data_IF_747602363161
#
_entry.id   IF_747602363161
#
_cell.length_a   1.000
_cell.length_b   1.000
_cell.length_c   1.000
_cell.angle_alpha   90.00
_cell.angle_beta   90.00
_cell.angle_gamma   90.00
#
_symmetry.space_group_name_H-M   'P 1'
#
loop_
_entity.id
_entity.type
_entity.pdbx_description
1 polymer ?
#
# COMPACT_ATOMS: atom_id res chain seq x y z
N UNK A 1 -18.12 -12.68 -7.55
CA UNK A 1 -18.82 -11.44 -8.36
C UNK A 1 -17.68 -11.06 -8.64
N UNK A 2 -17.96 -10.24 -10.34
CA UNK A 2 -16.71 -9.67 -10.64
C UNK A 2 -17.04 -8.14 -10.00
N UNK A 3 -15.71 -8.27 -8.97
CA UNK A 3 -15.33 -6.63 -8.72
C UNK A 3 -15.22 -5.47 -9.83
N UNK A 4 -16.56 -4.63 -10.14
CA UNK A 4 -16.23 -3.86 -10.94
C UNK A 4 -15.23 -2.49 -10.32
N UNK A 5 -14.51 -1.99 -10.76
CA UNK A 5 -13.79 -1.26 -10.00
C UNK A 5 -14.69 0.49 -10.92
N UNK A 6 -14.89 1.15 -9.84
CA UNK A 6 -15.47 2.41 -10.37
C UNK A 6 -15.01 2.88 -11.77
N UNK A 7 -16.13 3.03 -13.05
CA UNK A 7 -15.28 3.10 -14.15
C UNK A 7 -14.56 5.13 -14.01
N UNK A 8 -15.01 5.36 -12.88
CA UNK A 8 -14.31 7.02 -12.74
C UNK A 8 -13.52 6.88 -12.16
N UNK A 9 -12.33 6.06 -11.51
CA UNK A 9 -11.35 5.86 -10.70
C UNK A 9 -10.42 5.55 -11.64
N UNK A 10 -10.67 4.77 -12.68
CA UNK A 10 -9.29 4.86 -13.48
C UNK A 10 -9.22 5.04 -14.68
N UNK A 11 -8.84 6.23 -15.30
CA UNK A 11 -8.85 6.61 -16.63
C UNK A 11 -7.24 6.58 -16.79
N UNK A 12 -7.13 6.21 -18.22
CA UNK A 12 -5.97 5.86 -18.83
C UNK A 12 -4.95 7.04 -18.96
N UNK A 13 -3.83 6.97 -18.37
CA UNK A 13 -2.69 8.36 -18.56
C UNK A 13 -2.31 8.02 -19.51
N UNK A 14 -2.08 9.42 -20.11
CA UNK A 14 -1.47 10.04 -21.42
C UNK A 14 -0.40 10.86 -20.93
N UNK A 15 -0.05 10.75 -19.73
CA UNK A 15 1.48 11.47 -19.32
C UNK A 15 2.27 10.12 -19.22
N UNK A 16 2.18 8.88 -19.00
CA UNK A 16 2.95 8.12 -18.89
C UNK A 16 2.81 7.01 -19.75
N UNK A 17 3.20 6.88 -21.18
CA UNK A 17 2.83 5.86 -22.24
C UNK A 17 3.25 4.49 -22.57
N UNK A 18 4.43 4.52 -21.43
CA UNK A 18 5.22 3.33 -20.88
C UNK A 18 4.40 2.34 -19.59
N UNK A 19 3.67 2.84 -19.13
CA UNK A 19 2.55 2.77 -18.43
C UNK A 19 1.69 1.43 -18.75
N UNK A 20 1.82 0.28 -18.85
CA UNK A 20 0.98 -0.66 -19.18
C UNK A 20 -0.73 -0.63 -18.24
N UNK A 21 -1.56 -0.05 -19.55
CA UNK A 21 -2.69 0.45 -19.12
C UNK A 21 -3.70 -1.19 -18.94
N UNK A 22 -2.90 -2.51 -19.30
CA UNK A 22 -3.27 -4.02 -18.94
C UNK A 22 -3.49 -3.98 -17.32
N UNK A 23 -2.80 -3.60 -17.13
CA UNK A 23 -3.07 -3.76 -15.09
C UNK A 23 -3.77 -3.03 -14.81
N UNK A 24 -4.63 -1.81 -15.32
CA UNK A 24 -5.24 -0.70 -14.58
C UNK A 24 -4.19 0.20 -13.83
N UNK A 25 -3.08 0.61 -14.12
CA UNK A 25 -2.49 1.97 -13.64
C UNK A 25 -2.90 3.21 -14.69
N UNK A 26 -3.57 3.86 -13.57
CA UNK A 26 -4.40 5.09 -14.55
C UNK A 26 -4.50 6.42 -13.52
N UNK A 27 -5.18 6.82 -13.53
CA UNK A 27 -5.66 7.94 -12.79
C UNK A 27 -7.05 8.05 -11.60
N UNK A 28 -6.81 8.32 -10.84
CA UNK A 28 -7.54 8.37 -9.69
C UNK A 28 -8.13 10.04 -9.66
N UNK A 29 -9.21 10.30 -9.81
CA UNK A 29 -9.56 11.68 -9.37
C UNK A 29 -8.40 12.55 -10.06
N UNK A 30 -8.24 12.52 -11.20
CA UNK A 30 -6.90 13.17 -11.87
C UNK A 30 -5.56 12.63 -11.36
N UNK A 31 -5.31 12.40 -10.12
CA UNK A 31 -4.22 11.79 -9.80
C UNK A 31 -3.37 10.57 -10.14
N UNK A 32 -2.07 10.41 -10.24
CA UNK A 32 -1.81 8.97 -11.05
C UNK A 32 -1.53 7.76 -9.42
N UNK A 33 -2.14 6.57 -10.08
CA UNK A 33 -2.09 5.65 -9.23
C UNK A 33 -1.52 4.58 -10.27
N UNK A 34 -0.03 4.29 -9.13
CA UNK A 34 0.78 2.93 -9.84
C UNK A 34 0.44 2.12 -9.10
N UNK A 35 -0.61 1.73 -9.43
CA UNK A 35 -1.37 0.65 -8.23
C UNK A 35 -2.19 -0.38 -9.83
N UNK A 36 -2.20 -1.70 -9.29
CA UNK A 36 -3.02 -3.05 -10.13
C UNK A 36 -4.19 -2.01 -9.83
N UNK A 37 -5.34 -2.44 -10.71
CA UNK A 37 -6.56 -1.41 -10.79
C UNK A 37 -7.65 -2.57 -9.70
N UNK A 38 -7.23 -3.82 -9.06
CA UNK A 38 -7.64 -4.88 -8.37
C UNK A 38 -7.07 -4.37 -6.53
N UNK A 39 -6.44 -2.97 -6.67
CA UNK A 39 -6.23 -2.77 -5.26
C UNK A 39 -7.19 -2.65 -4.46
N UNK A 40 -7.95 -1.30 -5.33
CA UNK A 40 -9.47 -0.86 -5.01
C UNK A 40 -10.48 -1.48 -3.82
N UNK A 41 -11.05 -2.53 -4.69
CA UNK A 41 -12.06 -3.81 -3.67
C UNK A 41 -11.70 -4.73 -3.05
N UNK A 42 -9.92 -4.88 -2.87
CA UNK A 42 -9.52 -5.76 -1.99
C UNK A 42 -9.16 -4.72 -0.88
N UNK A 43 -9.14 -3.57 -1.05
CA UNK A 43 -8.74 -2.46 0.24
C UNK A 43 -9.89 -1.71 0.58
N UNK A 44 -11.21 -1.89 -0.08
CA UNK A 44 -12.72 -1.82 0.15
C UNK A 44 -13.39 -2.92 0.99
N UNK A 45 -12.68 -4.37 0.55
CA UNK A 45 -13.07 -4.91 1.81
C UNK A 45 -12.33 -5.03 2.95
N UNK A 46 -10.67 -5.10 2.96
CA UNK A 46 -9.96 -4.80 3.72
C UNK A 46 -10.66 -3.93 5.26
N UNK A 47 -10.98 -2.49 4.79
CA UNK A 47 -11.72 -1.76 5.81
C UNK A 47 -13.04 -1.94 5.99
N UNK A 48 -13.59 -2.54 5.59
CA UNK A 48 -15.08 -3.18 5.66
C UNK A 48 -14.67 -4.04 6.81
N UNK A 49 -13.75 -4.90 6.99
CA UNK A 49 -13.71 -5.83 8.10
C UNK A 49 -12.96 -5.42 8.88
N UNK A 50 -11.89 -4.82 8.96
CA UNK A 50 -10.93 -4.18 9.79
C UNK A 50 -11.33 -2.94 10.93
N UNK A 51 -11.38 -2.44 11.78
CA UNK A 51 -11.71 -0.84 12.38
C UNK A 51 -10.32 -0.65 12.80
N UNK A 52 -9.76 -0.32 11.03
CA UNK A 52 -8.32 0.29 11.00
C UNK A 52 -8.65 1.77 11.23
N UNK A 53 -8.24 2.67 12.37
CA UNK A 53 -8.35 3.79 12.43
C UNK A 53 -7.19 4.94 12.48
N UNK A 54 -5.70 4.47 12.26
CA UNK A 54 -4.62 5.33 11.26
C UNK A 54 -3.97 4.07 10.11
N UNK A 55 -3.85 5.03 9.12
CA UNK A 55 -2.83 4.67 7.68
C UNK A 55 -1.56 5.40 7.70
N UNK A 56 -0.73 4.73 8.02
CA UNK A 56 0.70 5.18 7.36
C UNK A 56 1.44 4.55 6.00
N UNK A 57 1.70 5.41 4.89
CA UNK A 57 2.00 5.03 3.75
C UNK A 57 3.66 4.99 3.71
N UNK A 58 3.74 4.65 3.27
CA UNK A 58 5.67 4.90 3.08
C UNK A 58 5.90 4.81 1.10
N UNK A 59 5.98 5.89 0.92
CA UNK A 59 5.72 6.05 -0.72
C UNK A 59 4.93 6.71 -1.59
N UNK A 60 4.75 8.02 -1.47
CA UNK A 60 3.52 8.90 -1.88
C UNK A 60 3.39 8.96 -2.89
N UNK A 61 4.95 8.81 -3.54
CA UNK A 61 4.72 9.09 -5.14
C UNK A 61 3.78 10.08 -5.78
N UNK A 62 2.98 10.11 -6.99
CA UNK A 62 1.73 10.74 -7.15
C UNK A 62 0.75 11.38 -6.31
N UNK A 63 0.53 10.17 -5.89
CA UNK A 63 -0.43 10.31 -4.48
C UNK A 63 -1.93 9.93 -4.95
N UNK A 64 -1.95 9.16 -5.75
CA UNK A 64 -3.60 8.58 -6.59
C UNK A 64 -3.58 7.27 -5.72
N UNK A 65 -2.50 6.63 -5.04
CA UNK A 65 -3.25 5.59 -4.56
C UNK A 65 -4.01 5.96 -3.11
N UNK A 66 -2.74 6.88 -2.34
CA UNK A 66 -3.50 7.25 -0.70
C UNK A 66 -4.28 8.21 -1.08
N UNK A 67 -4.92 8.93 -2.13
CA UNK A 67 -6.42 9.26 -2.30
C UNK A 67 -7.62 8.39 -2.92
N UNK A 68 -7.14 7.19 -3.24
CA UNK A 68 -7.95 6.48 -3.29
C UNK A 68 -8.25 5.34 -1.67
N UNK A 69 -7.34 5.43 -0.95
CA UNK A 69 -7.38 5.20 0.50
C UNK A 69 -7.72 5.81 1.18
N UNK A 70 -8.21 7.47 0.75
CA UNK A 70 -8.67 8.09 1.53
C UNK A 70 -10.53 8.02 1.77
N UNK A 71 -10.77 7.42 0.13
CA UNK A 71 -12.66 7.59 -0.26
C UNK A 71 -12.84 6.34 0.70
N UNK A 72 -12.29 5.14 0.50
CA UNK A 72 -12.04 4.17 1.55
C UNK A 72 -12.61 3.88 3.07
N UNK A 73 -11.92 4.82 3.72
CA UNK A 73 -11.82 5.30 5.26
C UNK A 73 -11.78 6.60 6.01
N UNK A 74 -12.41 6.63 7.26
CA UNK A 74 -12.15 8.01 8.24
C UNK A 74 -10.95 8.23 8.63
N UNK A 75 -10.28 7.23 8.36
CA UNK A 75 -8.74 6.60 9.43
C UNK A 75 -8.00 8.33 9.47
N UNK A 76 -7.07 8.03 10.18
CA UNK A 76 -6.42 9.61 9.78
C UNK A 76 -4.95 8.70 9.12
N UNK A 77 -4.96 9.55 7.86
CA UNK A 77 -3.82 9.47 6.95
C UNK A 77 -2.52 10.27 7.33
N UNK A 78 -1.16 9.17 7.39
CA UNK A 78 0.09 10.29 7.20
C UNK A 78 0.95 9.50 5.97
N UNK A 79 1.10 10.15 5.12
CA UNK A 79 1.89 9.57 4.04
C UNK A 79 3.62 10.45 4.01
N UNK A 80 4.58 9.62 3.39
CA UNK A 80 6.05 9.85 3.42
C UNK A 80 6.72 9.79 2.17
N UNK A 81 7.42 10.92 1.55
CA UNK A 81 8.14 10.60 0.62
C UNK A 81 9.33 11.47 0.52
N UNK A 82 10.09 11.23 0.14
CA UNK A 82 11.58 11.98 -0.26
C UNK A 82 11.10 12.95 -1.15
N UNK A 83 10.46 12.77 -2.38
CA UNK A 83 10.16 13.82 -3.33
C UNK A 83 8.86 14.13 -3.15
N UNK A 84 8.96 15.76 -3.28
CA UNK A 84 7.06 16.33 -3.34
C UNK A 84 6.60 15.79 -4.31
N UNK A 85 5.15 15.55 -4.01
CA UNK A 85 4.45 15.26 -5.23
C UNK A 85 3.59 17.07 -5.80
N UNK A 86 3.79 16.98 -6.67
CA UNK A 86 2.69 18.05 -7.36
C UNK A 86 1.33 18.06 -6.83
N UNK A 87 0.63 17.31 -6.27
CA UNK A 87 -0.59 16.87 -5.70
C UNK A 87 -0.60 17.15 -4.45
N UNK A 88 0.47 17.60 -3.69
CA UNK A 88 0.58 17.80 -1.94
C UNK A 88 -0.51 18.83 -1.43
N UNK A 89 -0.85 20.01 -1.90
CA UNK A 89 -1.94 20.74 -1.60
C UNK A 89 -3.28 19.77 -1.81
N UNK A 90 -3.49 19.29 -2.70
CA UNK A 90 -5.01 18.54 -2.94
C UNK A 90 -5.08 16.89 -1.97
N UNK A 91 -3.91 16.67 -1.86
CA UNK A 91 -4.26 15.62 -0.69
C UNK A 91 -4.49 16.02 0.79
N UNK A 92 -3.65 17.10 1.34
CA UNK A 92 -4.00 18.12 2.33
C UNK A 92 -5.21 18.53 2.53
N UNK A 93 -5.84 19.17 1.45
CA UNK A 93 -7.63 19.26 1.57
C UNK A 93 -8.04 17.91 1.88
N UNK A 94 -7.73 17.17 1.22
CA UNK A 94 -8.51 16.17 1.93
C UNK A 94 -8.22 14.61 3.01
N UNK A 95 -7.50 16.10 3.68
CA UNK A 95 -7.37 15.19 5.17
C UNK A 95 -6.03 14.39 4.94
N UNK A 96 -5.06 14.36 4.57
CA UNK A 96 -3.90 13.03 3.87
C UNK A 96 -3.19 14.27 4.64
N UNK A 97 -2.43 13.78 5.45
CA UNK A 97 -0.76 14.84 5.87
C UNK A 97 0.80 14.25 5.06
N UNK A 98 1.19 14.72 4.24
CA UNK A 98 1.81 14.85 3.01
C UNK A 98 3.69 15.18 4.15
N UNK A 99 4.21 14.30 4.50
CA UNK A 99 5.35 14.66 4.64
C UNK A 99 6.50 14.30 3.76
N UNK A 100 7.28 15.46 3.39
CA UNK A 100 8.36 15.12 2.30
C UNK A 100 9.70 15.41 2.98
N UNK A 101 9.64 13.87 3.37
CA UNK A 101 11.28 13.64 3.84
C UNK A 101 11.06 12.05 4.06
N UNK A 102 12.05 11.08 4.34
CA UNK A 102 12.42 10.07 4.40
C UNK A 102 11.70 9.49 6.02
N UNK A 103 10.91 8.49 5.89
CA UNK A 103 10.03 8.15 7.04
C UNK A 103 11.02 7.95 8.14
N UNK A 104 12.76 7.63 7.97
CA UNK A 104 13.93 6.65 8.78
C UNK A 104 14.41 8.47 9.43
N UNK A 105 13.74 9.79 8.60
CA UNK A 105 14.52 10.63 9.55
C UNK A 105 13.24 11.31 10.63
N UNK A 106 12.25 10.62 10.41
CA UNK A 106 11.15 11.29 11.39
C UNK A 106 10.91 9.90 12.25
N UNK A 107 11.42 8.65 12.41
CA UNK A 107 10.91 7.60 13.22
C UNK A 107 10.82 7.35 14.27
N UNK A 108 11.08 8.51 15.73
CA UNK A 108 10.28 8.47 16.37
C UNK A 108 8.82 9.12 16.82
N UNK A 109 8.68 10.21 15.66
CA UNK A 109 6.79 10.73 15.70
C UNK A 109 6.34 9.35 14.99
N UNK A 110 6.81 8.33 13.63
CA UNK A 110 6.38 7.24 13.52
C UNK A 110 6.40 6.02 14.11
N UNK A 111 7.23 5.96 15.08
CA UNK A 111 6.86 4.78 16.23
C UNK A 111 5.65 5.80 16.96
N UNK A 112 5.85 6.33 17.54
CA UNK A 112 4.81 7.25 18.42
C UNK A 112 3.28 6.85 17.43
N UNK A 113 3.43 7.24 16.14
CA UNK A 113 2.24 7.42 15.62
C UNK A 113 1.76 5.64 14.95
N UNK A 114 2.47 4.40 15.06
CA UNK A 114 2.36 3.41 15.17
C UNK A 114 1.75 3.29 16.35
N UNK A 115 2.56 3.01 17.11
CA UNK A 115 2.05 2.64 18.62
C UNK A 115 1.01 3.18 19.01
N UNK A 116 -0.12 4.18 19.33
CA UNK A 116 -0.92 4.82 19.07
C UNK A 116 -1.66 4.22 19.43
N UNK A 117 -3.00 4.73 20.09
CA UNK A 117 -4.24 3.80 20.82
C UNK A 117 -5.20 3.28 19.16
N UNK A 118 -6.00 2.54 18.79
CA UNK A 118 -6.41 1.46 17.90
C UNK A 118 -5.59 1.20 17.13
N UNK A 119 -6.30 0.32 16.01
CA UNK A 119 -5.55 -0.55 14.76
C UNK A 119 -4.94 0.46 14.31
N UNK A 120 -3.69 0.03 13.24
CA UNK A 120 -2.74 0.93 12.52
C UNK A 120 -2.54 -0.12 11.44
N UNK A 121 -2.86 0.85 9.59
CA UNK A 121 -2.81 0.29 8.75
C UNK A 121 -0.68 0.25 8.63
N UNK A 122 -0.26 -0.42 7.67
CA UNK A 122 1.60 0.29 7.74
C UNK A 122 1.57 -0.11 6.30
N UNK A 123 1.46 0.60 5.05
CA UNK A 123 2.01 0.51 4.17
C UNK A 123 3.21 0.73 3.34
N UNK A 124 4.13 -0.47 2.97
CA UNK A 124 5.58 -0.17 2.53
C UNK A 124 5.29 -0.24 0.90
N UNK A 125 5.29 0.75 0.02
CA UNK A 125 5.45 1.32 -0.92
C UNK A 125 6.67 1.66 -1.32
N UNK A 126 7.52 2.13 -0.13
CA UNK A 126 8.68 3.28 -0.53
C UNK A 126 9.55 2.55 -1.54
N UNK A 127 11.12 3.13 -1.27
CA UNK A 127 12.23 2.68 -2.42
C UNK A 127 12.94 1.00 -1.76
N UNK A 128 12.77 1.09 -0.35
CA UNK A 128 13.12 -0.31 0.03
C UNK A 128 12.20 -0.85 0.60
N UNK A 129 11.34 -1.26 0.44
CA UNK A 129 9.84 -2.63 0.79
C UNK A 129 10.69 -3.47 2.27
N UNK A 130 11.63 -4.10 1.76
CA UNK A 130 12.04 -5.32 2.46
C UNK A 130 12.36 -4.55 4.00
N UNK A 131 13.25 -3.31 3.64
CA UNK A 131 13.72 -2.97 4.95
C UNK A 131 12.37 -2.13 5.75
N UNK A 132 11.72 -1.52 4.95
CA UNK A 132 10.57 -0.99 5.33
C UNK A 132 9.93 -2.00 6.44
N UNK A 133 9.27 -2.88 5.70
CA UNK A 133 8.80 -4.04 6.20
C UNK A 133 9.24 -4.74 7.62
N UNK A 134 10.67 -5.02 7.23
CA UNK A 134 11.24 -5.43 8.65
C UNK A 134 11.59 -4.85 9.80
N UNK A 135 11.68 -3.25 9.31
CA UNK A 135 11.90 -2.03 10.56
C UNK A 135 10.32 -2.00 11.17
N UNK A 136 9.16 -1.71 10.11
CA UNK A 136 7.85 -1.09 11.01
C UNK A 136 7.13 -1.99 11.53
N UNK A 137 7.19 -3.78 10.93
CA UNK A 137 6.88 -4.46 11.40
C UNK A 137 7.20 -5.24 13.29
N UNK A 138 8.22 -4.39 13.46
CA UNK A 138 8.52 -4.45 14.94
C UNK A 138 7.91 -3.34 16.15
N UNK A 139 7.24 -2.92 15.50
CA UNK A 139 6.57 -1.35 15.99
C UNK A 139 5.07 -1.80 16.18
N UNK A 140 4.70 -2.95 15.43
CA UNK A 140 3.07 -3.28 15.69
C UNK A 140 2.91 -3.99 16.73
N UNK A 141 1.50 -3.67 17.48
CA UNK A 141 1.29 -4.03 18.72
C UNK A 141 -0.37 -5.49 17.83
N UNK A 142 -0.83 -6.24 18.99
CA UNK A 142 -1.40 -7.04 18.23
C UNK A 142 -3.02 -6.08 17.67
N UNK A 143 -3.28 -6.89 16.66
CA UNK A 143 -4.37 -6.18 15.90
C UNK A 143 -4.03 -5.53 14.66
N UNK A 144 -2.71 -4.93 14.92
CA UNK A 144 -2.25 -4.08 13.71
C UNK A 144 -1.98 -4.63 12.41
N UNK A 145 -1.75 -4.11 11.22
CA UNK A 145 -1.57 -4.84 9.84
C UNK A 145 -0.25 -3.86 8.88
N UNK A 146 0.04 -5.17 8.20
CA UNK A 146 1.39 -4.29 7.48
C UNK A 146 1.43 -5.09 6.84
N UNK A 147 1.93 -4.50 5.43
CA UNK A 147 1.58 -4.70 3.81
C UNK A 147 2.99 -4.23 3.30
N UNK A 148 3.17 -4.76 1.71
CA UNK A 148 3.65 -4.59 0.88
C UNK A 148 3.51 -4.22 -0.47
N UNK A 149 3.55 -3.49 -1.17
CA UNK A 149 3.95 -3.22 -2.56
C UNK A 149 4.63 -4.37 -3.67
N UNK A 150 4.38 -4.43 -4.84
CA UNK A 150 5.42 -4.73 -6.09
C UNK A 150 5.35 -6.77 -5.38
N UNK A 151 5.07 -7.55 -4.56
CA UNK A 151 5.08 -8.59 -3.97
C UNK A 151 4.44 -9.75 -5.48
N UNK A 152 5.26 -10.75 -4.98
CA UNK A 152 4.53 -12.21 -5.22
C UNK A 152 5.49 -13.25 -4.51
N UNK A 153 4.45 -14.74 -4.52
CA UNK A 153 5.19 -15.37 -3.21
C UNK A 153 6.51 -15.69 -2.95
N UNK A 154 6.54 -15.94 -4.45
CA UNK A 154 7.94 -16.71 -5.13
C UNK A 154 8.24 -16.15 -6.38
N UNK A 155 9.38 -16.48 -6.92
CA UNK A 155 9.96 -16.49 -8.39
C UNK A 155 9.01 -17.49 -9.57
N UNK A 156 8.26 -18.29 -9.08
CA UNK A 156 7.82 -19.28 -9.70
C UNK A 156 6.50 -18.90 -10.13
N UNK A 157 5.93 -18.31 -9.34
CA UNK A 157 4.18 -17.44 -9.23
C UNK A 157 4.89 -16.08 -9.97
N UNK A 158 5.34 -15.57 -9.46
CA UNK A 158 6.28 -14.43 -10.38
C UNK A 158 5.89 -14.53 -12.03
N UNK A 159 6.64 -15.79 -12.45
CA UNK A 159 6.74 -15.91 -14.00
C UNK A 159 5.75 -16.52 -14.51
N UNK A 160 4.92 -17.16 -13.98
CA UNK A 160 4.18 -17.98 -14.13
C UNK A 160 2.57 -17.19 -14.34
N UNK A 161 2.68 -16.54 -13.47
CA UNK A 161 0.93 -15.49 -12.98
C UNK A 161 1.04 -14.14 -13.11
N UNK A 162 1.57 -13.60 -12.37
CA UNK A 162 2.02 -12.29 -11.86
C UNK A 162 1.90 -11.23 -12.54
N UNK A 163 3.41 -11.77 -12.81
CA UNK A 163 3.50 -10.61 -14.19
C UNK A 163 3.00 -10.38 -15.42
N UNK A 164 2.65 -11.45 -16.34
CA UNK A 164 1.74 -11.24 -17.25
C UNK A 164 -0.07 -11.00 -16.62
N UNK A 165 -0.49 -10.99 -15.55
CA UNK A 165 -2.21 -11.01 -15.54
C UNK A 165 -2.22 -9.81 -13.85
N UNK A 166 -1.14 -9.39 -13.31
CA UNK A 166 -1.17 -9.09 -12.31
C UNK A 166 -0.42 -7.53 -11.96
N UNK A 167 0.64 -7.60 -12.22
CA UNK A 167 1.85 -6.85 -12.14
C UNK A 167 3.49 -7.04 -12.82
N UNK A 168 3.74 -5.75 -13.23
CA UNK A 168 4.69 -5.91 -14.05
C UNK A 168 6.13 -5.95 -13.34
N UNK A 169 6.15 -5.87 -12.19
CA UNK A 169 7.59 -5.67 -11.20
C UNK A 169 7.13 -6.57 -9.89
N UNK A 170 8.53 -6.79 -9.47
CA UNK A 170 8.20 -8.20 -8.27
C UNK A 170 9.89 -6.77 -7.58
N UNK A 171 9.28 -6.51 -6.89
CA UNK A 171 10.63 -5.86 -5.46
C UNK A 171 10.41 -7.06 -4.28
N UNK A 172 9.71 -7.81 -4.26
CA UNK A 172 9.56 -8.23 -2.92
C UNK A 172 9.32 -9.48 -2.53
N UNK A 173 9.27 -10.61 -2.29
CA UNK A 173 9.27 -11.92 -2.24
C UNK A 173 8.71 -12.54 -0.48
N UNK A 174 8.17 -13.82 -0.67
CA UNK A 174 8.39 -14.16 0.91
C UNK A 174 9.65 -14.10 1.45
N UNK A 175 10.51 -14.83 1.07
CA UNK A 175 12.01 -15.22 1.74
C UNK A 175 12.14 -13.86 2.02
N UNK A 176 12.33 -12.78 1.22
CA UNK A 176 12.11 -11.18 1.38
C UNK A 176 12.20 -11.03 3.12
N UNK A 177 10.77 -11.21 3.37
CA UNK A 177 10.35 -10.89 4.64
C UNK A 177 9.83 -11.99 6.01
N UNK A 178 10.00 -13.47 5.44
CA UNK A 178 9.83 -14.88 6.22
C UNK A 178 10.49 -15.01 7.41
N UNK A 179 11.69 -13.63 8.16
CA UNK A 179 12.29 -13.36 8.84
C UNK A 179 11.45 -12.73 10.02
N UNK A 180 11.01 -11.93 9.70
CA UNK A 180 10.26 -10.74 10.21
C UNK A 180 8.45 -11.59 10.25
N UNK A 181 7.89 -12.04 9.31
CA UNK A 181 6.72 -13.05 9.59
C UNK A 181 7.10 -13.85 10.96
N UNK A 182 7.79 -14.56 10.78
CA UNK A 182 8.00 -15.49 12.21
C UNK A 182 8.50 -14.98 13.29
N UNK A 183 9.35 -13.77 13.29
CA UNK A 183 9.59 -13.50 14.55
C UNK A 183 8.60 -12.49 15.01
N UNK A 184 8.11 -11.71 14.51
CA UNK A 184 7.34 -10.89 14.44
C UNK A 184 5.91 -11.19 15.19
N UNK A 185 5.58 -12.88 14.54
CA UNK A 185 4.18 -13.60 14.73
C UNK A 185 2.58 -13.04 14.29
N UNK A 186 3.66 -12.40 12.71
CA UNK A 186 2.49 -12.22 11.66
C UNK A 186 1.52 -12.95 10.93
N UNK A 187 0.23 -13.11 10.95
CA UNK A 187 -0.47 -14.04 10.02
C UNK A 187 -1.11 -13.59 8.76
N UNK A 188 -1.23 -14.34 7.70
CA UNK A 188 -1.69 -13.94 6.69
C UNK A 188 -2.79 -13.61 6.32
N UNK A 189 -3.49 -12.07 5.81
CA UNK A 189 -4.45 -11.44 6.08
C UNK A 189 -4.70 -11.02 4.67
N UNK A 190 -6.19 -11.78 4.36
CA UNK A 190 -6.56 -11.94 2.84
C UNK A 190 -5.70 -11.92 1.24
N UNK A 191 -5.33 -13.22 1.48
CA UNK A 191 -3.91 -13.58 0.71
C UNK A 191 -4.32 -13.67 -0.68
N UNK A 192 -5.37 -14.05 -0.92
CA UNK A 192 -6.32 -14.22 -2.15
C UNK A 192 -6.67 -13.18 -3.42
N UNK A 193 -7.40 -11.92 -2.46
CA UNK A 193 -7.23 -10.69 -2.76
C UNK A 193 -6.14 -9.63 -3.28
N UNK A 194 -5.09 -9.54 -1.58
CA UNK A 194 -4.18 -9.00 -2.36
C UNK A 194 -2.93 -9.32 -3.09
N UNK A 195 -2.89 -11.09 -3.35
CA UNK A 195 -2.31 -11.57 -4.59
C UNK A 195 -2.70 -11.01 -5.74
N UNK A 196 -4.12 -10.62 -6.35
CA UNK A 196 -4.25 -10.35 -7.54
C UNK A 196 -3.94 -8.45 -7.50
N UNK A 197 -3.86 -8.22 -6.46
CA UNK A 197 -3.32 -6.16 -6.42
C UNK A 197 -1.53 -6.27 -6.26
N UNK A 198 -1.02 -7.14 -5.94
CA UNK A 198 0.44 -7.50 -6.21
C UNK A 198 0.72 -6.65 -4.79
N UNK A 199 -0.31 -7.19 -3.83
CA UNK A 199 -0.02 -6.57 -2.26
C UNK A 199 0.78 -8.22 -1.15
N UNK A 200 1.01 -7.73 -0.27
CA UNK A 200 1.23 -8.72 0.68
C UNK A 200 0.39 -8.24 1.95
N UNK A 201 -0.14 -8.95 2.78
CA UNK A 201 -1.06 -8.36 4.01
C UNK A 201 -0.74 -9.39 5.29
N UNK A 202 -0.14 -8.72 6.33
CA UNK A 202 0.05 -9.75 7.17
C UNK A 202 -0.85 -9.19 8.64
N UNK A 203 -1.18 -9.33 9.38
CA UNK A 203 -1.93 -9.22 10.94
C UNK A 203 -1.14 -9.35 11.87
N UNK A 204 -0.74 -8.65 13.11
CA UNK A 204 0.24 -9.22 14.17
C UNK A 204 -0.97 -9.74 15.02
N UNK A 205 -1.08 -11.18 15.49
CA UNK A 205 -1.62 -11.95 16.20
C UNK A 205 -1.36 -11.09 17.81
#
# INVERSE_FOLDING_TARGET
MAFQVPREAYEPSHEFPNWNHKWGVGLYKGIISQQNKNFYPAFEKLFAQENIVRVLEIGTAAGGFIRAVRDLTDAEIITYDVIETRHKATLEENNISVNVKSVFDDFDAVEEYISGKGQVLVLCDGGDKRYEFHVFSKMLKSGDIIMAHDYSYDETMYRAYIRENVWGWCQLQYKDIAFAVETQNLEPLMTEEFQEAAWTCWKKA
#
